data_IF_145852534142
#
_entry.id   IF_145852534142
#
_cell.length_a   1.000
_cell.length_b   1.000
_cell.length_c   1.000
_cell.angle_alpha   90.00
_cell.angle_beta   90.00
_cell.angle_gamma   90.00
#
_symmetry.space_group_name_H-M   'P 1'
#
loop_
_entity.id
_entity.type
_entity.pdbx_description
1 polymer ?
#
# COMPACT_ATOMS: atom_id res chain seq x y z
N UNK A 1 31.01 -32.33 31.31
CA UNK A 1 30.00 -32.32 30.45
C UNK A 1 28.51 -31.69 30.90
N UNK A 2 28.10 -30.87 30.88
CA UNK A 2 26.76 -30.85 31.99
C UNK A 2 26.70 -28.98 31.76
N UNK A 3 27.46 -27.79 31.04
CA UNK A 3 27.14 -26.90 30.88
C UNK A 3 26.86 -26.28 29.58
N UNK A 4 27.13 -26.90 28.43
CA UNK A 4 27.20 -27.05 27.37
C UNK A 4 25.70 -27.00 26.87
N UNK A 5 25.34 -27.66 27.35
CA UNK A 5 23.45 -27.81 26.66
C UNK A 5 22.44 -27.30 27.94
N UNK A 6 22.86 -26.57 28.61
CA UNK A 6 22.22 -25.41 29.51
C UNK A 6 22.12 -24.31 28.38
N UNK A 7 23.07 -23.91 28.19
CA UNK A 7 23.35 -22.41 27.36
C UNK A 7 22.20 -22.35 26.44
N UNK A 8 22.38 -24.03 25.61
CA UNK A 8 21.62 -24.19 24.48
C UNK A 8 20.08 -23.53 24.83
N UNK A 9 19.72 -24.03 25.89
CA UNK A 9 17.98 -23.78 25.88
C UNK A 9 17.49 -22.60 26.45
N UNK A 10 18.70 -21.91 26.77
CA UNK A 10 18.24 -20.44 27.60
C UNK A 10 18.29 -19.20 25.70
N UNK A 11 18.78 -19.26 24.67
CA UNK A 11 19.45 -18.82 23.76
C UNK A 11 17.82 -18.79 22.54
N UNK A 12 17.34 -19.63 22.79
CA UNK A 12 16.20 -20.14 22.71
C UNK A 12 14.78 -18.91 22.58
N UNK A 13 14.88 -19.04 23.67
CA UNK A 13 13.53 -17.85 24.16
C UNK A 13 13.82 -16.18 23.89
N UNK A 14 15.04 -16.02 23.58
CA UNK A 14 15.33 -14.26 22.92
C UNK A 14 15.02 -13.73 21.60
N UNK A 15 14.82 -15.01 21.22
CA UNK A 15 14.42 -15.06 19.29
C UNK A 15 13.27 -14.43 18.68
N UNK A 16 12.10 -14.96 19.38
CA UNK A 16 10.67 -14.69 19.35
C UNK A 16 9.83 -13.84 19.42
N UNK A 17 10.62 -12.32 20.17
CA UNK A 17 9.83 -11.62 20.67
C UNK A 17 10.44 -10.26 19.30
N UNK A 18 10.76 -10.59 18.70
CA UNK A 18 11.15 -9.53 17.37
C UNK A 18 9.45 -9.66 16.19
N UNK A 19 8.65 -10.77 16.70
CA UNK A 19 7.80 -10.93 15.52
C UNK A 19 6.75 -10.47 15.92
N UNK A 20 6.35 -9.61 16.99
CA UNK A 20 5.13 -9.09 17.91
C UNK A 20 5.28 -7.31 18.07
N UNK A 21 6.74 -6.75 17.31
CA UNK A 21 6.51 -5.10 16.90
C UNK A 21 5.58 -4.55 15.64
N UNK A 22 5.12 -5.57 14.88
CA UNK A 22 3.79 -4.84 14.33
C UNK A 22 2.79 -4.62 14.42
N UNK A 23 2.99 -3.24 14.27
CA UNK A 23 1.71 -2.83 15.20
C UNK A 23 0.90 -2.65 13.87
N UNK A 24 -0.57 -2.57 14.63
CA UNK A 24 -1.85 -2.98 14.12
C UNK A 24 -1.64 -1.79 12.19
N UNK A 25 -0.88 -0.69 12.98
CA UNK A 25 -0.50 0.42 11.30
C UNK A 25 0.00 -0.43 10.64
N UNK A 26 0.90 -0.96 11.05
CA UNK A 26 1.60 -1.70 9.51
C UNK A 26 0.60 -2.47 8.64
N UNK A 27 -0.22 -3.19 9.29
CA UNK A 27 -1.57 -4.03 8.48
C UNK A 27 -2.25 -3.37 7.83
N UNK A 28 -2.33 -2.05 8.43
CA UNK A 28 -3.25 -1.26 7.30
C UNK A 28 -2.69 -0.59 6.00
N UNK A 29 -1.52 -0.23 6.73
CA UNK A 29 -0.40 0.06 5.29
C UNK A 29 -0.15 -1.04 4.19
N UNK A 30 0.05 -1.88 4.87
CA UNK A 30 0.34 -3.05 3.29
C UNK A 30 -0.98 -3.24 3.10
N UNK A 31 -2.16 -3.12 3.38
CA UNK A 31 -3.27 -3.46 2.79
C UNK A 31 -3.69 -1.95 1.44
N UNK A 32 -3.18 -0.98 2.12
CA UNK A 32 -3.16 -0.19 0.87
C UNK A 32 -2.45 -0.03 -0.05
N UNK A 33 -1.33 -0.63 0.42
CA UNK A 33 0.09 -0.63 -0.87
C UNK A 33 -0.89 -1.53 -1.39
N UNK A 34 -1.42 -2.95 -0.98
CA UNK A 34 -2.49 -4.19 -1.80
C UNK A 34 -2.98 -3.30 -2.85
N UNK A 35 -4.05 -2.23 -2.15
CA UNK A 35 -5.51 -1.86 -3.11
C UNK A 35 -4.27 -1.22 -3.97
N UNK A 36 -3.45 -0.19 -4.13
CA UNK A 36 -2.61 0.38 -4.87
C UNK A 36 -2.03 -0.66 -6.30
N UNK A 37 -1.52 -1.58 -5.43
CA UNK A 37 -0.67 -2.42 -6.85
C UNK A 37 -2.46 -2.99 -7.41
N UNK A 38 -3.03 -3.45 -6.94
CA UNK A 38 -3.93 -3.90 -7.63
C UNK A 38 -4.89 -2.24 -8.35
N UNK A 39 -4.91 -1.41 -8.23
CA UNK A 39 -5.19 -0.06 -8.94
C UNK A 39 -4.19 -0.18 -10.22
N UNK A 40 -2.95 -0.15 -10.16
CA UNK A 40 -2.23 -0.12 -10.68
C UNK A 40 -2.02 -1.23 -12.29
N UNK A 41 -2.50 -2.48 -11.56
CA UNK A 41 -2.53 -3.31 -12.87
C UNK A 41 -4.27 -3.17 -13.90
N UNK A 42 -5.01 -2.90 -12.65
CA UNK A 42 -6.07 -2.31 -13.91
C UNK A 42 -5.81 -1.15 -14.60
N UNK A 43 -5.47 -0.24 -14.09
CA UNK A 43 -4.97 0.81 -15.23
C UNK A 43 -3.79 0.19 -16.37
N UNK A 44 -3.02 -0.42 -15.94
CA UNK A 44 -2.07 -1.04 -16.89
C UNK A 44 -2.52 -1.53 -18.32
N UNK A 45 -4.19 -2.30 -17.58
CA UNK A 45 -5.07 -3.23 -18.61
C UNK A 45 -5.87 -1.80 -19.45
N UNK A 46 -5.75 -0.79 -18.58
CA UNK A 46 -6.78 0.01 -19.58
C UNK A 46 -5.89 0.38 -20.43
N UNK A 47 -4.78 1.16 -20.56
CA UNK A 47 -3.45 1.29 -21.11
C UNK A 47 -3.10 0.32 -22.66
N UNK A 48 -3.50 -0.58 -21.62
CA UNK A 48 -3.17 -1.85 -23.14
C UNK A 48 -3.94 -2.23 -23.91
N UNK A 49 -5.45 -1.44 -23.04
CA UNK A 49 -6.87 -2.22 -24.48
C UNK A 49 -7.03 -1.45 -25.50
N UNK A 50 -7.41 -1.81 -26.29
CA UNK A 50 -7.71 -0.98 -27.60
C UNK A 50 -8.91 0.27 -27.03
N UNK A 51 -8.64 0.93 -28.31
CA UNK A 51 -9.25 2.27 -28.39
C UNK A 51 -10.79 1.76 -28.15
N UNK A 52 -11.61 2.38 -27.50
CA UNK A 52 -13.20 2.17 -27.45
C UNK A 52 -13.13 1.17 -26.63
N UNK A 53 -12.42 0.04 -26.30
CA UNK A 53 -12.47 -1.08 -24.81
C UNK A 53 -11.90 -0.27 -23.57
N UNK A 54 -11.49 0.87 -23.46
CA UNK A 54 -10.41 0.97 -22.37
C UNK A 54 -11.59 1.20 -21.11
N UNK A 55 -12.46 1.96 -21.70
CA UNK A 55 -13.41 2.78 -20.75
C UNK A 55 -13.99 1.58 -19.15
N UNK A 56 -14.15 0.10 -19.79
CA UNK A 56 -14.76 -1.03 -18.81
C UNK A 56 -13.30 -1.04 -17.90
N UNK A 57 -12.11 -0.62 -18.00
CA UNK A 57 -11.53 -0.86 -17.43
C UNK A 57 -11.14 0.10 -16.69
N UNK A 58 -10.95 1.83 -16.83
CA UNK A 58 -10.85 3.03 -16.47
C UNK A 58 -12.22 2.89 -15.41
N UNK A 59 -13.11 2.83 -15.50
CA UNK A 59 -14.50 2.53 -14.25
C UNK A 59 -13.81 1.58 -13.22
N UNK A 60 -13.77 0.86 -13.47
CA UNK A 60 -12.83 -0.22 -12.78
C UNK A 60 -11.70 0.76 -11.74
N UNK A 61 -11.10 1.07 -12.21
CA UNK A 61 -9.73 1.37 -12.03
C UNK A 61 -10.60 3.03 -11.08
N UNK A 62 -11.31 3.96 -11.65
CA UNK A 62 -11.67 5.00 -10.98
C UNK A 62 -12.34 4.56 -9.51
N UNK A 63 -13.14 3.27 -9.76
CA UNK A 63 -13.57 3.26 -8.41
C UNK A 63 -12.79 2.61 -6.84
N UNK A 64 -11.93 1.81 -7.77
CA UNK A 64 -10.65 1.43 -6.42
C UNK A 64 -9.62 2.58 -6.08
N UNK A 65 -9.51 3.67 -7.11
CA UNK A 65 -8.78 4.99 -6.78
C UNK A 65 -9.98 5.93 -5.31
N UNK A 66 -11.25 5.86 -5.88
CA UNK A 66 -11.87 6.63 -5.06
C UNK A 66 -12.11 5.52 -3.25
N UNK A 67 -12.06 4.78 -3.63
CA UNK A 67 -11.56 3.18 -2.22
C UNK A 67 -10.53 3.74 -1.79
N UNK A 68 -9.62 3.93 -2.34
CA UNK A 68 -8.13 4.09 -1.92
C UNK A 68 -8.07 5.24 -1.15
N UNK A 69 -8.59 6.29 -1.47
CA UNK A 69 -8.56 8.03 -1.23
C UNK A 69 -8.95 8.07 -0.27
N UNK A 70 -10.55 7.37 -0.21
CA UNK A 70 -11.16 7.18 1.35
C UNK A 70 -10.96 6.73 2.49
N UNK A 71 -9.56 5.54 2.12
CA UNK A 71 -9.32 4.86 3.19
C UNK A 71 -7.77 5.76 3.40
N UNK A 72 -6.93 6.72 2.56
CA UNK A 72 -5.91 7.13 3.10
C UNK A 72 -6.45 8.64 4.13
N UNK A 73 -7.87 9.42 3.55
CA UNK A 73 -7.96 9.95 4.34
C UNK A 73 -8.56 9.82 5.69
N UNK A 74 -9.04 8.93 5.96
CA UNK A 74 -9.29 8.32 7.25
C UNK A 74 -8.42 7.76 7.69
N UNK A 75 -6.99 6.96 7.52
CA UNK A 75 -5.98 6.95 7.77
C UNK A 75 -5.32 7.36 8.56
N UNK A 76 -4.55 7.27 10.03
CA UNK A 76 -4.06 8.66 10.90
C UNK A 76 -3.14 7.44 11.68
N UNK A 77 -2.21 7.83 12.38
CA UNK A 77 -0.93 7.65 12.95
C UNK A 77 -1.87 7.42 14.24
N UNK A 78 -1.37 6.44 14.74
CA UNK A 78 -1.30 5.68 16.14
C UNK A 78 -0.83 6.24 17.18
N UNK A 79 -2.33 7.67 18.24
CA UNK A 79 -0.98 8.59 19.31
C UNK A 79 -0.09 7.96 20.21
N UNK A 80 -0.24 6.63 20.22
CA UNK A 80 1.11 5.87 21.16
C UNK A 80 2.55 5.76 20.23
N UNK A 81 2.28 5.97 18.64
CA UNK A 81 3.76 5.87 18.25
C UNK A 81 4.58 6.83 18.52
N UNK A 82 6.08 6.41 18.37
CA UNK A 82 7.38 6.64 18.98
C UNK A 82 7.20 7.92 17.57
N UNK A 83 8.21 9.09 17.91
CA UNK A 83 8.74 10.08 16.96
C UNK A 83 8.95 9.38 15.73
N UNK A 84 9.98 7.95 15.98
CA UNK A 84 10.50 7.44 14.66
C UNK A 84 9.25 7.07 13.77
N UNK A 85 8.35 6.04 14.53
CA UNK A 85 7.45 5.17 14.00
C UNK A 85 6.60 6.30 12.93
N UNK A 86 6.21 7.55 14.14
CA UNK A 86 4.90 8.61 13.14
C UNK A 86 5.66 8.91 11.98
N UNK A 87 7.08 9.13 11.56
CA UNK A 87 7.68 9.76 10.36
C UNK A 87 8.06 8.62 9.48
N UNK A 88 8.39 7.43 9.84
CA UNK A 88 7.71 5.95 8.91
C UNK A 88 6.26 5.99 8.51
N UNK A 89 5.69 6.21 9.10
CA UNK A 89 3.98 6.48 8.85
C UNK A 89 3.87 7.21 7.71
N UNK A 90 4.23 8.32 8.30
CA UNK A 90 4.32 9.52 7.10
C UNK A 90 4.47 9.43 5.77
N UNK A 91 5.82 8.98 5.74
CA UNK A 91 6.95 8.58 4.29
C UNK A 91 5.87 7.43 3.66
N UNK A 92 5.46 6.51 4.17
CA UNK A 92 4.86 5.20 3.77
C UNK A 92 3.26 6.09 2.76
N UNK A 93 2.49 6.64 3.66
CA UNK A 93 1.19 7.85 3.22
C UNK A 93 1.83 8.47 2.73
N UNK A 94 2.58 9.11 2.55
CA UNK A 94 2.96 10.28 1.20
C UNK A 94 3.41 9.46 0.15
N UNK A 95 4.18 8.25 -0.03
CA UNK A 95 4.12 7.23 -0.81
C UNK A 95 3.02 7.01 -1.39
N UNK A 96 1.65 6.29 -0.75
CA UNK A 96 1.09 6.24 -1.50
C UNK A 96 -0.24 6.96 -1.69
N UNK A 97 0.21 8.18 -1.36
CA UNK A 97 -0.85 9.36 -1.99
C UNK A 97 0.09 9.97 -3.34
N UNK A 98 1.39 9.60 -3.55
CA UNK A 98 1.91 10.13 -4.72
C UNK A 98 1.73 8.97 -5.85
N UNK A 99 1.80 7.85 -5.71
CA UNK A 99 1.43 6.42 -6.10
C UNK A 99 0.04 6.74 -7.10
N UNK A 100 -0.57 6.74 -6.07
CA UNK A 100 -2.17 6.91 -6.62
C UNK A 100 -2.63 8.31 -7.15
N UNK A 101 -1.95 9.18 -7.03
CA UNK A 101 -1.74 10.85 -7.56
C UNK A 101 -1.15 10.74 -8.89
N UNK A 102 0.00 9.87 -9.21
CA UNK A 102 0.46 9.05 -10.63
C UNK A 102 -0.27 8.59 -11.19
N UNK A 103 -0.79 7.74 -10.74
CA UNK A 103 -2.29 6.94 -11.61
C UNK A 103 -3.51 7.60 -12.41
N UNK A 104 -3.47 8.88 -11.08
CA UNK A 104 -5.06 9.59 -11.61
C UNK A 104 -4.38 9.95 -12.45
N UNK A 105 -3.32 10.76 -12.95
CA UNK A 105 -2.52 11.41 -14.60
C UNK A 105 -2.72 10.77 -15.37
N UNK A 106 -2.56 9.51 -15.16
CA UNK A 106 -2.25 8.67 -16.12
C UNK A 106 -3.72 8.29 -16.68
N UNK A 107 -4.36 8.10 -16.15
CA UNK A 107 -5.75 7.69 -16.37
C UNK A 107 -6.75 8.85 -17.02
N UNK A 108 -6.29 10.11 -16.46
CA UNK A 108 -6.74 11.33 -17.33
C UNK A 108 -5.97 11.64 -18.46
N UNK A 109 -4.77 11.13 -18.70
CA UNK A 109 -4.55 11.36 -20.00
C UNK A 109 -5.13 10.54 -20.82
N UNK A 110 -5.41 9.47 -20.86
CA UNK A 110 -6.05 8.18 -21.47
C UNK A 110 -7.45 8.68 -21.72
N UNK A 111 -8.22 9.43 -20.73
CA UNK A 111 -9.69 9.75 -21.19
C UNK A 111 -9.33 10.97 -22.52
N UNK A 112 -8.75 12.14 -22.15
CA UNK A 112 -8.21 13.01 -22.77
C UNK A 112 -7.97 12.59 -24.48
N UNK A 113 -6.85 11.18 -25.02
CA UNK A 113 -7.05 10.70 -25.89
C UNK A 113 -7.68 9.95 -26.24
N UNK A 114 -8.86 9.23 -25.68
CA UNK A 114 -10.19 8.51 -25.77
C UNK A 114 -10.97 9.86 -27.00
N UNK A 115 -11.11 10.80 -25.91
CA UNK A 115 -12.28 11.76 -26.42
C UNK A 115 -11.74 13.16 -28.12
N UNK A 116 -10.81 12.80 -28.55
CA UNK A 116 -10.17 13.04 -29.52
C UNK A 116 -9.92 12.30 -30.76
N UNK A 117 -10.28 10.86 -30.32
CA UNK A 117 -10.53 10.25 -31.88
C UNK A 117 -11.82 9.97 -32.14
#
# INVERSE_FOLDING_TARGET
MSYLKTVFLAGSILLSASAWAEGGGDRVMERMESMRNKAETVLIQAEKAPAGQRHVHMAEHMKMLGEIMSQLHQDHPDASMSPQQHLAWMEKHDKIVDDVLNQMQREHKLMLSENHQ
#
